data_IF_230814594469
#
_entry.id   IF_230814594469
#
_cell.length_a   1.000
_cell.length_b   1.000
_cell.length_c   1.000
_cell.angle_alpha   90.00
_cell.angle_beta   90.00
_cell.angle_gamma   90.00
#
_symmetry.space_group_name_H-M   'P 1'
#
loop_
_entity.id
_entity.type
_entity.pdbx_description
1 polymer ?
#
# COMPACT_ATOMS: atom_id res chain seq x y z
N UNK A 1 -26.48 31.90 40.00
CA UNK A 1 -25.31 31.39 40.40
C UNK A 1 -23.94 31.91 41.10
N UNK A 2 -23.71 32.22 42.38
CA UNK A 2 -23.47 33.27 42.70
C UNK A 2 -22.01 32.99 43.32
N UNK A 3 -21.15 33.06 41.69
CA UNK A 3 -19.56 32.80 42.22
C UNK A 3 -18.79 34.24 42.57
N UNK A 4 -18.42 34.91 43.86
CA UNK A 4 -18.03 35.59 44.39
C UNK A 4 -16.42 36.16 43.75
N UNK A 5 -15.76 34.99 43.61
CA UNK A 5 -14.46 34.86 43.09
C UNK A 5 -14.29 34.57 41.47
N UNK A 6 -14.49 34.99 40.61
CA UNK A 6 -14.18 34.41 39.09
C UNK A 6 -13.27 35.16 38.52
N UNK A 7 -11.94 34.25 38.84
CA UNK A 7 -10.43 34.84 38.00
C UNK A 7 -10.08 34.00 37.14
N UNK A 8 -9.89 34.86 35.75
CA UNK A 8 -9.59 34.20 34.52
C UNK A 8 -8.23 33.86 34.25
N UNK A 9 -7.71 32.76 34.21
CA UNK A 9 -6.35 32.30 34.06
C UNK A 9 -6.25 31.47 32.98
N UNK A 10 -5.75 32.18 31.81
CA UNK A 10 -5.27 31.42 30.21
C UNK A 10 -4.43 30.05 30.39
N UNK A 11 -3.71 30.03 31.73
CA UNK A 11 -3.55 28.77 31.90
C UNK A 11 -3.73 27.98 32.88
N UNK A 12 -5.20 28.05 33.41
CA UNK A 12 -5.75 27.10 33.87
C UNK A 12 -6.22 25.83 33.19
N UNK A 13 -6.58 25.69 32.12
CA UNK A 13 -7.17 24.29 30.88
C UNK A 13 -5.89 23.94 30.62
N UNK A 14 -4.69 24.13 30.87
CA UNK A 14 -3.64 23.63 30.93
C UNK A 14 -3.50 21.65 31.19
N UNK A 15 -3.11 20.82 30.36
CA UNK A 15 -2.74 19.57 31.04
C UNK A 15 -1.76 19.39 32.01
N UNK A 16 -1.95 17.95 32.63
CA UNK A 16 -0.89 17.53 33.62
C UNK A 16 0.50 17.99 32.84
N UNK A 17 0.66 17.41 31.92
CA UNK A 17 2.24 17.74 31.19
C UNK A 17 2.14 19.22 30.80
N UNK A 18 1.64 20.15 30.45
CA UNK A 18 1.79 22.02 30.59
C UNK A 18 1.07 21.82 28.82
N UNK A 19 0.81 21.11 28.35
CA UNK A 19 -0.03 21.52 27.32
C UNK A 19 -1.66 22.34 27.12
N UNK A 20 -1.96 23.14 25.91
CA UNK A 20 -2.74 24.07 26.30
C UNK A 20 -3.79 23.01 25.15
N UNK A 21 -4.74 23.47 25.61
CA UNK A 21 -6.10 22.55 24.89
C UNK A 21 -6.43 23.13 23.55
N UNK A 22 -6.55 22.65 21.94
CA UNK A 22 -6.47 22.98 21.14
C UNK A 22 -7.85 22.65 20.54
N UNK A 23 -9.09 23.41 20.23
CA UNK A 23 -9.86 23.20 19.29
C UNK A 23 -9.42 23.16 17.61
N UNK A 24 -9.08 21.85 17.54
CA UNK A 24 -8.97 21.44 16.09
C UNK A 24 -10.69 21.55 14.72
N UNK A 25 -10.39 22.14 13.75
CA UNK A 25 -11.11 22.39 12.75
C UNK A 25 -10.50 22.50 10.93
N UNK A 26 -11.27 22.17 10.55
CA UNK A 26 -11.12 23.01 9.06
C UNK A 26 -9.98 24.17 8.73
N UNK A 27 -10.44 25.33 9.25
CA UNK A 27 -10.28 26.32 9.29
C UNK A 27 -9.01 26.47 10.18
N UNK A 28 -8.82 25.94 11.17
CA UNK A 28 -7.32 26.05 11.77
C UNK A 28 -6.43 25.32 11.12
N UNK A 29 -6.84 23.75 10.08
CA UNK A 29 -5.70 23.20 9.53
C UNK A 29 -5.99 24.43 8.16
N UNK A 30 -6.38 24.96 7.27
CA UNK A 30 -6.42 26.04 6.74
C UNK A 30 -5.08 27.30 6.59
N UNK A 31 -5.04 27.64 8.08
CA UNK A 31 -4.53 29.16 9.01
C UNK A 31 -3.28 28.52 8.77
N UNK A 32 -2.75 27.08 9.07
CA UNK A 32 -1.60 26.54 9.35
C UNK A 32 -0.72 25.93 7.84
N UNK A 33 -1.72 26.46 6.82
CA UNK A 33 -1.53 25.58 5.67
C UNK A 33 -1.15 26.59 4.94
N UNK A 34 -1.79 28.03 4.84
CA UNK A 34 -1.15 29.40 4.67
C UNK A 34 0.69 29.82 5.42
N UNK A 35 0.52 29.52 6.56
CA UNK A 35 2.19 29.87 7.10
C UNK A 35 2.85 28.59 6.56
N UNK A 36 2.35 27.44 5.95
CA UNK A 36 3.02 26.19 5.48
C UNK A 36 3.41 26.51 3.99
N UNK A 37 2.90 26.89 3.04
CA UNK A 37 2.59 26.76 1.67
C UNK A 37 3.79 27.60 1.15
N UNK A 38 4.69 29.06 1.61
CA UNK A 38 5.79 29.10 1.42
C UNK A 38 6.96 28.52 1.50
N UNK A 39 6.69 27.17 2.36
CA UNK A 39 8.34 26.14 2.40
C UNK A 39 7.24 24.94 2.22
N UNK A 40 6.62 24.51 1.42
CA UNK A 40 6.17 23.24 0.87
C UNK A 40 5.39 23.24 -0.38
N UNK A 41 5.90 21.97 -1.21
CA UNK A 41 5.58 22.46 -2.59
C UNK A 41 4.17 21.48 -2.75
N UNK A 42 3.69 20.72 -1.94
CA UNK A 42 2.50 20.05 -1.62
C UNK A 42 1.77 20.12 0.12
N UNK A 43 0.60 20.04 0.39
CA UNK A 43 0.26 20.48 1.54
C UNK A 43 -0.97 19.44 1.88
N UNK A 44 -1.22 18.54 3.22
CA UNK A 44 -1.97 17.68 3.27
C UNK A 44 -2.45 18.08 4.81
N UNK A 45 -3.67 17.75 4.96
CA UNK A 45 -4.50 17.99 5.79
C UNK A 45 -4.98 16.57 6.36
N UNK A 46 -4.75 15.86 7.53
CA UNK A 46 -5.43 14.54 7.63
C UNK A 46 -6.76 15.05 8.74
N UNK A 47 -7.70 14.08 7.95
CA UNK A 47 -9.12 13.87 8.45
C UNK A 47 -9.63 12.82 9.51
N UNK A 48 -10.66 12.54 9.82
CA UNK A 48 -10.83 11.75 10.87
C UNK A 48 -11.68 10.76 9.68
N UNK A 49 -12.37 11.36 8.86
CA UNK A 49 -13.34 10.71 7.18
C UNK A 49 -13.00 11.11 6.29
N UNK A 50 -13.73 10.30 5.41
CA UNK A 50 -13.38 10.72 4.05
C UNK A 50 -15.00 11.26 3.66
N UNK A 51 -14.47 12.73 4.37
CA UNK A 51 -15.82 13.84 3.41
C UNK A 51 -15.48 14.28 2.85
N UNK A 52 -16.11 14.67 1.33
CA UNK A 52 -15.73 15.40 0.55
C UNK A 52 -16.05 17.31 1.04
N UNK A 53 -17.44 17.68 1.50
CA UNK A 53 -17.44 18.71 2.22
C UNK A 53 -16.39 19.26 2.87
N UNK A 54 -15.25 18.70 3.65
CA UNK A 54 -14.29 18.95 4.50
C UNK A 54 -12.83 18.84 3.31
N UNK A 55 -13.07 18.13 2.23
CA UNK A 55 -12.07 18.61 1.29
C UNK A 55 -12.12 19.41 0.57
N UNK A 56 -13.29 19.80 0.13
CA UNK A 56 -13.76 21.41 -0.44
C UNK A 56 -13.18 22.64 0.45
N UNK A 57 -13.87 22.31 1.68
CA UNK A 57 -13.52 23.52 2.33
C UNK A 57 -12.03 23.50 2.70
N UNK A 58 -11.14 22.94 2.52
CA UNK A 58 -9.94 23.15 2.86
C UNK A 58 -9.24 23.29 1.53
N UNK A 59 -9.64 22.92 0.03
CA UNK A 59 -8.72 23.18 -0.75
C UNK A 59 -9.32 24.64 -1.02
N UNK A 60 -10.54 25.45 -0.97
CA UNK A 60 -10.75 26.64 -1.14
C UNK A 60 -10.57 27.24 -0.90
N UNK A 61 -10.21 26.85 0.83
CA UNK A 61 -9.68 27.45 1.95
C UNK A 61 -8.13 27.99 1.90
N UNK A 62 -7.28 26.48 1.59
CA UNK A 62 -5.71 27.31 1.69
C UNK A 62 -4.97 28.15 0.16
N UNK A 63 -6.53 27.65 -0.69
CA UNK A 63 -6.38 28.26 -2.10
C UNK A 63 -6.35 29.55 -2.36
N UNK A 64 -7.46 30.08 -1.47
CA UNK A 64 -7.82 31.63 -1.25
C UNK A 64 -6.73 32.49 -1.30
N UNK A 65 -5.44 32.16 -0.76
CA UNK A 65 -4.17 32.75 -0.25
C UNK A 65 -2.79 32.15 -1.51
N UNK A 66 -2.77 30.69 -1.42
CA UNK A 66 -2.10 30.35 -2.33
C UNK A 66 -2.80 29.60 -3.51
N UNK A 67 -3.37 29.83 -4.43
CA UNK A 67 -4.18 29.46 -5.52
C UNK A 67 -3.36 28.02 -6.29
N UNK A 68 -2.32 28.39 -5.95
CA UNK A 68 -1.30 27.33 -7.28
C UNK A 68 -0.93 25.85 -5.85
N UNK A 69 -1.35 25.98 -4.67
CA UNK A 69 -0.53 25.04 -4.57
C UNK A 69 -1.08 23.74 -4.62
N UNK A 70 0.41 23.06 -4.59
CA UNK A 70 -0.37 21.33 -4.66
C UNK A 70 -0.88 20.77 -3.17
N UNK A 71 -2.16 19.95 -3.34
CA UNK A 71 -2.57 19.02 -2.59
C UNK A 71 -2.79 17.49 -2.40
N UNK A 72 -2.58 17.07 -0.99
CA UNK A 72 -2.47 15.75 -1.07
C UNK A 72 -3.43 15.36 0.02
N UNK A 73 -3.80 13.97 -0.47
CA UNK A 73 -5.33 12.94 0.44
C UNK A 73 -4.64 12.01 1.07
N UNK A 74 -4.49 11.71 1.84
CA UNK A 74 -4.86 9.96 2.54
C UNK A 74 -6.25 9.79 2.25
N UNK A 75 -6.37 8.37 1.45
CA UNK A 75 -7.06 7.82 1.17
C UNK A 75 -7.20 6.48 2.57
N UNK A 76 -7.19 6.74 3.47
CA UNK A 76 -6.93 5.94 4.73
C UNK A 76 -7.48 4.92 5.16
N UNK A 77 -7.05 3.74 5.16
CA UNK A 77 -7.11 2.41 5.69
C UNK A 77 -7.78 2.51 6.85
N UNK A 78 -7.85 3.70 8.19
CA UNK A 78 -8.37 4.06 9.16
C UNK A 78 -9.83 4.49 9.25
N UNK A 79 -10.13 4.43 8.04
CA UNK A 79 -11.61 4.79 7.89
C UNK A 79 -12.13 3.75 7.61
N UNK A 80 -13.68 3.29 8.18
CA UNK A 80 -14.50 2.69 7.75
C UNK A 80 -15.38 3.35 6.25
N UNK A 81 -14.74 2.95 5.22
CA UNK A 81 -15.42 3.13 3.93
C UNK A 81 -16.86 2.67 3.57
N UNK A 82 -17.11 1.25 4.08
CA UNK A 82 -18.04 1.03 4.23
C UNK A 82 -19.35 1.77 4.78
N UNK A 83 -19.11 2.02 6.08
CA UNK A 83 -19.92 2.84 6.88
C UNK A 83 -19.69 4.70 6.68
N UNK A 84 -19.04 4.85 5.90
CA UNK A 84 -18.61 6.34 5.04
C UNK A 84 -19.80 7.12 5.17
N UNK A 85 -21.81 6.29 4.29
CA UNK A 85 -22.36 6.83 3.83
C UNK A 85 -22.16 7.22 2.67
N UNK A 86 -20.91 6.74 2.29
CA UNK A 86 -21.19 7.04 0.44
C UNK A 86 -21.65 5.77 -0.44
N UNK A 87 -22.05 5.77 -1.16
CA UNK A 87 -22.69 5.16 -2.46
C UNK A 87 -21.24 4.14 -3.19
N UNK A 88 -21.82 3.00 -3.86
CA UNK A 88 -20.30 2.64 -4.36
C UNK A 88 -19.95 3.42 -5.69
N UNK A 89 -20.85 4.27 -6.20
CA UNK A 89 -20.69 5.05 -7.53
C UNK A 89 -20.18 6.45 -6.80
N UNK A 90 -20.14 6.80 -5.52
CA UNK A 90 -19.59 8.17 -4.86
C UNK A 90 -18.41 7.42 -4.59
N UNK A 91 -17.91 6.08 -4.06
CA UNK A 91 -16.59 5.88 -3.47
C UNK A 91 -15.78 5.49 -4.98
N UNK A 92 -16.62 5.30 -6.01
CA UNK A 92 -15.75 5.17 -7.09
C UNK A 92 -15.26 6.55 -7.80
N UNK A 93 -15.81 7.61 -7.67
CA UNK A 93 -15.54 9.38 -8.06
C UNK A 93 -14.89 9.73 -6.72
N UNK A 94 -14.57 9.27 -5.81
CA UNK A 94 -14.13 10.25 -4.87
C UNK A 94 -13.14 10.51 -5.29
N UNK A 95 -11.81 9.57 -5.79
CA UNK A 95 -10.63 10.18 -6.21
C UNK A 95 -10.69 11.60 -6.94
N UNK A 96 -11.14 11.18 -8.41
CA UNK A 96 -11.53 12.13 -9.45
C UNK A 96 -12.11 13.46 -8.72
N UNK A 97 -12.72 12.95 -7.68
CA UNK A 97 -14.15 14.47 -7.57
C UNK A 97 -13.22 15.12 -6.72
N UNK A 98 -12.00 14.99 -5.72
CA UNK A 98 -10.96 15.35 -5.13
C UNK A 98 -9.61 16.30 -6.08
N UNK A 99 -9.27 15.25 -6.69
CA UNK A 99 -8.60 15.53 -7.87
C UNK A 99 -8.56 16.77 -8.28
N UNK A 100 -9.39 17.10 -9.11
CA UNK A 100 -10.33 18.59 -9.47
C UNK A 100 -10.19 20.01 -8.31
N UNK A 101 -9.93 20.05 -7.03
CA UNK A 101 -10.00 20.40 -6.18
C UNK A 101 -8.67 21.48 -5.93
N UNK A 102 -7.74 19.77 -6.90
CA UNK A 102 -6.00 20.29 -6.69
C UNK A 102 -5.63 19.12 -5.55
N UNK A 103 -6.46 18.05 -5.50
CA UNK A 103 -5.55 17.26 -4.65
C UNK A 103 -5.01 16.07 -5.44
N UNK A 104 -3.44 16.73 -5.88
CA UNK A 104 -2.64 16.10 -6.94
C UNK A 104 -2.11 14.74 -6.79
N UNK A 105 -1.73 14.53 -4.98
CA UNK A 105 -1.16 13.16 -4.77
C UNK A 105 -2.07 12.40 -4.07
N UNK A 106 -2.73 11.24 -4.10
CA UNK A 106 -3.77 10.47 -2.82
C UNK A 106 -3.03 9.18 -3.00
N UNK A 107 -3.04 8.73 -1.99
CA UNK A 107 -2.27 7.47 -1.64
C UNK A 107 -3.05 6.79 -0.38
N UNK A 108 -3.09 5.65 -0.34
CA UNK A 108 -3.18 4.80 0.94
C UNK A 108 -2.04 4.41 1.64
N UNK A 109 -1.80 4.75 2.87
CA UNK A 109 -1.04 4.51 3.90
C UNK A 109 -0.87 3.01 3.93
N UNK A 110 -1.48 2.37 4.56
CA UNK A 110 -1.32 0.74 4.50
C UNK A 110 -2.12 0.29 3.75
N UNK A 111 -2.12 0.17 2.44
CA UNK A 111 -2.75 -0.81 1.69
C UNK A 111 -1.80 -1.79 1.40
N UNK A 112 -0.46 -1.69 1.15
CA UNK A 112 -0.13 -3.06 1.36
C UNK A 112 0.23 -4.01 2.81
N UNK A 113 0.29 -3.20 3.70
CA UNK A 113 0.23 -4.36 4.97
C UNK A 113 -1.54 -4.86 5.01
N UNK A 114 -2.57 -4.38 4.73
CA UNK A 114 -3.89 -4.80 4.56
C UNK A 114 -4.07 -5.75 3.42
N UNK A 115 -3.57 -5.65 2.18
CA UNK A 115 -3.27 -6.70 1.29
C UNK A 115 -2.46 -8.01 1.58
N UNK A 116 -1.03 -7.74 1.93
CA UNK A 116 -0.56 -8.95 2.24
C UNK A 116 -0.86 -9.64 3.95
N UNK A 117 -1.51 -9.04 4.46
CA UNK A 117 -2.22 -9.97 5.70
C UNK A 117 -3.52 -10.67 5.35
N UNK A 118 -4.46 -10.20 4.27
CA UNK A 118 -5.32 -10.88 4.08
C UNK A 118 -4.93 -12.15 2.93
N UNK A 119 -3.79 -11.79 2.04
CA UNK A 119 -3.79 -12.35 0.73
C UNK A 119 -2.64 -13.73 1.88
N UNK A 120 -1.80 -13.47 2.52
CA UNK A 120 -1.36 -14.44 3.50
C UNK A 120 -1.83 -15.36 4.87
N UNK A 121 -3.11 -15.11 5.46
CA UNK A 121 -4.17 -15.28 6.05
C UNK A 121 -5.18 -16.39 5.36
N UNK A 122 -5.31 -15.73 4.09
CA UNK A 122 -6.67 -16.68 3.67
C UNK A 122 -5.79 -17.33 2.73
N UNK A 123 -4.44 -17.55 2.84
CA UNK A 123 -3.81 -18.81 1.42
C UNK A 123 -3.25 -20.12 2.61
N UNK A 124 -2.90 -18.91 3.98
CA UNK A 124 -2.67 -20.45 4.58
C UNK A 124 -3.59 -21.07 5.30
N UNK A 125 -4.86 -20.56 5.16
CA UNK A 125 -6.33 -21.35 5.65
C UNK A 125 -6.34 -22.55 4.69
N UNK A 126 -6.26 -21.85 3.57
CA UNK A 126 -6.59 -22.71 2.04
C UNK A 126 -5.67 -24.07 1.66
N UNK A 127 -4.48 -23.75 2.40
CA UNK A 127 -2.90 -24.55 1.96
C UNK A 127 -3.04 -25.31 2.90
N UNK A 128 -3.90 -25.21 4.04
CA UNK A 128 -3.88 -26.39 5.16
C UNK A 128 -4.93 -27.48 4.95
N UNK A 129 -6.08 -27.23 4.00
CA UNK A 129 -6.80 -28.14 3.34
C UNK A 129 -6.38 -28.82 2.32
N UNK A 130 -6.24 -28.10 1.53
CA UNK A 130 -5.52 -28.49 0.05
C UNK A 130 -4.56 -28.84 -0.18
N UNK A 131 -3.34 -28.14 0.45
CA UNK A 131 -2.46 -27.86 -0.25
C UNK A 131 -1.54 -27.34 -1.21
N UNK A 132 -0.51 -27.84 -1.98
CA UNK A 132 -0.15 -27.36 -3.34
C UNK A 132 -1.30 -27.18 -4.20
N UNK A 133 -2.65 -27.55 -4.35
CA UNK A 133 -3.63 -27.41 -5.29
C UNK A 133 -3.71 -25.93 -4.98
N UNK A 134 -4.15 -24.87 -3.54
CA UNK A 134 -4.01 -24.21 -3.18
C UNK A 134 -3.03 -22.69 -3.78
N UNK A 135 -1.83 -23.34 -3.48
CA UNK A 135 -0.77 -22.62 -4.47
C UNK A 135 -1.13 -22.29 -5.90
N UNK A 136 -1.09 -23.71 -6.58
CA UNK A 136 -0.86 -23.27 -8.05
C UNK A 136 -2.56 -22.55 -8.47
N UNK A 137 -3.56 -22.94 -7.73
CA UNK A 137 -5.02 -21.98 -7.95
C UNK A 137 -4.59 -20.11 -7.73
N UNK A 138 -4.29 -20.58 -6.30
CA UNK A 138 -4.58 -18.71 -6.47
C UNK A 138 -3.19 -18.31 -5.86
N UNK A 139 -1.73 -18.65 -6.81
CA UNK A 139 -1.24 -17.74 -6.71
C UNK A 139 0.12 -18.20 -8.10
N UNK A 140 0.36 -19.22 -8.19
CA UNK A 140 0.81 -19.52 -9.65
C UNK A 140 0.30 -19.22 -11.14
N UNK A 141 -1.04 -19.89 -10.98
CA UNK A 141 -2.38 -19.27 -12.37
C UNK A 141 -2.29 -18.10 -12.24
N UNK A 142 -2.98 -17.45 -11.20
CA UNK A 142 -2.89 -15.92 -11.28
C UNK A 142 -2.00 -14.92 -11.75
N UNK A 143 -0.81 -15.39 -11.06
CA UNK A 143 0.97 -14.79 -11.37
C UNK A 143 0.76 -14.83 -13.00
N UNK A 144 0.27 -16.12 -13.44
CA UNK A 144 0.23 -16.10 -15.09
C UNK A 144 -0.55 -15.84 -16.03
N UNK A 145 -1.44 -15.46 -15.18
CA UNK A 145 -3.04 -14.54 -16.00
C UNK A 145 -2.91 -13.50 -16.21
N UNK A 146 -2.45 -12.81 -15.16
CA UNK A 146 -2.00 -11.43 -14.69
C UNK A 146 -0.94 -10.66 -15.62
N UNK A 147 0.13 -11.68 -15.83
CA UNK A 147 1.95 -11.34 -16.43
C UNK A 147 2.08 -10.97 -15.55
N UNK A 148 2.35 -11.37 -14.14
CA UNK A 148 3.19 -10.70 -12.98
C UNK A 148 4.80 -11.40 -13.08
N UNK A 149 5.35 -10.45 -13.21
CA UNK A 149 6.98 -10.88 -13.28
C UNK A 149 7.34 -11.61 -12.45
N UNK A 150 7.21 -11.19 -10.91
CA UNK A 150 7.46 -12.28 -9.87
C UNK A 150 7.53 -13.77 -10.06
N UNK A 151 6.44 -13.91 -10.65
CA UNK A 151 6.52 -15.59 -11.31
C UNK A 151 7.76 -16.56 -11.92
N UNK A 152 8.70 -15.32 -12.63
CA UNK A 152 9.83 -15.51 -12.69
C UNK A 152 10.77 -15.31 -11.78
N UNK A 153 10.73 -15.60 -10.92
CA UNK A 153 11.28 -14.68 -9.62
C UNK A 153 12.62 -14.87 -9.52
N UNK A 154 12.98 -15.60 -10.24
CA UNK A 154 14.54 -15.43 -10.65
C UNK A 154 15.71 -14.54 -11.30
N UNK A 155 14.61 -13.85 -12.67
CA UNK A 155 14.71 -13.18 -13.35
C UNK A 155 14.22 -11.91 -13.01
N UNK A 156 13.41 -11.73 -11.97
CA UNK A 156 12.72 -10.46 -11.62
C UNK A 156 14.13 -10.18 -10.43
N UNK A 157 14.84 -10.80 -9.67
CA UNK A 157 15.25 -10.06 -8.39
C UNK A 157 16.54 -10.34 -8.97
N UNK A 158 16.87 -10.04 -10.37
CA UNK A 158 18.23 -9.80 -11.16
C UNK A 158 19.23 -11.13 -10.84
N UNK A 159 18.76 -12.27 -10.95
CA UNK A 159 20.07 -13.50 -10.92
C UNK A 159 20.56 -13.19 -12.38
N UNK A 160 19.66 -13.35 -13.40
CA UNK A 160 20.08 -13.47 -14.66
C UNK A 160 20.92 -12.20 -15.15
N UNK A 161 21.62 -10.91 -14.35
CA UNK A 161 21.93 -9.96 -14.83
C UNK A 161 23.11 -9.74 -13.77
N UNK A 162 23.76 -10.81 -12.83
CA UNK A 162 24.34 -11.43 -11.72
C UNK A 162 25.24 -12.27 -12.93
N UNK A 163 24.28 -13.31 -13.28
CA UNK A 163 24.84 -14.21 -14.28
C UNK A 163 25.71 -13.89 -15.22
N UNK A 164 24.89 -12.36 -16.18
CA UNK A 164 25.80 -12.16 -17.22
C UNK A 164 27.12 -11.63 -16.89
N UNK A 165 27.19 -11.05 -15.91
CA UNK A 165 28.44 -10.42 -14.96
C UNK A 165 29.47 -11.52 -14.90
N UNK A 166 28.73 -12.69 -14.46
CA UNK A 166 29.65 -13.98 -14.03
C UNK A 166 29.06 -15.23 -14.94
N UNK A 167 29.20 -14.72 -16.79
CA UNK A 167 29.22 -15.62 -17.44
C UNK A 167 31.01 -15.81 -17.76
N UNK A 168 31.81 -15.81 -16.52
CA UNK A 168 33.03 -16.84 -16.44
C UNK A 168 32.57 -17.92 -15.59
N UNK A 169 31.31 -17.88 -14.77
CA UNK A 169 31.63 -19.52 -13.71
C UNK A 169 30.18 -20.46 -13.92
N UNK A 170 28.83 -19.81 -13.74
CA UNK A 170 27.78 -20.20 -13.16
C UNK A 170 26.31 -20.50 -14.34
N UNK A 171 26.85 -21.03 -15.73
CA UNK A 171 25.37 -21.40 -16.03
C UNK A 171 24.72 -22.91 -16.04
N UNK A 172 24.61 -23.24 -14.60
CA UNK A 172 23.88 -24.77 -14.68
C UNK A 172 23.10 -24.90 -13.03
N UNK A 173 22.52 -23.68 -12.79
CA UNK A 173 21.41 -23.91 -11.59
C UNK A 173 20.00 -24.09 -12.35
N UNK A 174 19.55 -24.38 -13.34
CA UNK A 174 18.16 -24.77 -13.92
C UNK A 174 18.54 -25.56 -15.13
N UNK A 175 19.83 -26.90 -15.39
CA UNK A 175 20.19 -27.53 -16.37
C UNK A 175 19.98 -28.96 -15.89
N UNK A 176 18.73 -29.22 -15.53
CA UNK A 176 18.76 -30.78 -15.17
C UNK A 176 19.69 -31.80 -16.55
N UNK A 177 20.67 -31.95 -15.67
CA UNK A 177 20.96 -33.41 -15.83
C UNK A 177 22.10 -34.29 -14.29
N UNK A 178 21.60 -34.15 -13.65
CA UNK A 178 22.02 -34.79 -12.33
C UNK A 178 22.32 -36.43 -12.66
N UNK A 179 23.34 -36.93 -12.97
CA UNK A 179 23.55 -38.04 -13.31
C UNK A 179 24.15 -38.65 -11.40
N UNK A 180 23.61 -39.02 -10.73
CA UNK A 180 24.74 -39.40 -9.49
C UNK A 180 25.65 -41.09 -10.47
N UNK A 181 27.01 -41.28 -10.02
CA UNK A 181 27.38 -42.42 -10.18
C UNK A 181 26.77 -43.87 -9.81
N UNK A 182 25.85 -44.25 -10.22
CA UNK A 182 25.25 -45.70 -9.91
C UNK A 182 27.24 -46.67 -9.93
N UNK A 183 27.21 -46.66 -8.54
CA UNK A 183 28.11 -47.54 -8.18
C UNK A 183 27.45 -48.86 -8.69
N UNK A 184 27.70 -49.79 -9.60
CA UNK A 184 27.51 -51.29 -9.93
C UNK A 184 26.97 -52.31 -8.66
N UNK A 185 26.24 -52.49 -8.84
CA UNK A 185 25.77 -54.28 -9.38
C UNK A 185 23.96 -53.81 -9.19
N UNK A 186 23.59 -54.18 -10.04
CA UNK A 186 22.37 -55.33 -10.30
C UNK A 186 21.33 -54.95 -11.64
N UNK A 187 21.38 -56.22 -12.33
CA UNK A 187 20.54 -56.32 -13.53
C UNK A 187 19.01 -55.89 -13.68
N UNK A 188 19.45 -55.38 -14.62
CA UNK A 188 17.37 -55.93 -15.39
C UNK A 188 17.00 -54.34 -16.05
N UNK A 189 16.19 -54.68 -17.05
CA UNK A 189 15.72 -54.19 -18.29
C UNK A 189 15.06 -52.63 -17.60
N UNK A 190 15.25 -51.77 -18.47
CA UNK A 190 14.31 -50.09 -18.29
C UNK A 190 14.64 -49.20 -19.43
N UNK A 191 13.56 -49.03 -20.30
CA UNK A 191 13.42 -48.12 -21.76
C UNK A 191 13.95 -46.90 -21.12
N UNK A 192 14.61 -46.20 -21.96
CA UNK A 192 15.14 -44.85 -22.04
C UNK A 192 13.85 -44.28 -23.04
N UNK A 193 13.18 -43.44 -21.89
CA UNK A 193 12.09 -42.06 -22.73
C UNK A 193 12.76 -40.79 -22.91
N UNK A 194 13.35 -40.43 -23.68
CA UNK A 194 14.31 -39.38 -24.44
C UNK A 194 12.64 -38.47 -24.15
N UNK A 195 12.62 -37.61 -23.05
CA UNK A 195 11.55 -36.47 -23.68
C UNK A 195 12.29 -34.98 -23.90
N UNK A 196 12.15 -34.84 -25.10
CA UNK A 196 12.94 -33.33 -26.20
C UNK A 196 11.92 -32.52 -25.66
N UNK A 197 12.70 -31.63 -24.77
CA UNK A 197 12.08 -30.04 -24.93
C UNK A 197 11.80 -29.30 -26.54
N UNK A 198 10.68 -28.94 -26.79
CA UNK A 198 10.70 -28.06 -27.93
C UNK A 198 10.59 -26.67 -27.16
N UNK A 199 11.07 -25.51 -27.85
CA UNK A 199 11.18 -23.86 -28.19
C UNK A 199 10.01 -23.31 -27.04
#
# INVERSE_FOLDING_TARGET
MGLKNLFWDWDLPRTREGFYRFKGSVMAAVVRGWAFAPHADIIWMETSSPDLVECTKFAEGVKSMHPEIMLAYNLSPSFNWDASGMTDEQMRDFIPRIARLGFCWQFITLGGFHADALVTDTFAKDYARRGMLAYVERIQREERSNGIDTLAHQKWSGANFYDSDFVGVTEEQFKETWTRPVTMEISGAGNEVIAKARM
#
